data_IF_685080857453
#
_entry.id   IF_685080857453
#
_cell.length_a   1.000
_cell.length_b   1.000
_cell.length_c   1.000
_cell.angle_alpha   90.00
_cell.angle_beta   90.00
_cell.angle_gamma   90.00
#
_symmetry.space_group_name_H-M   'P 1'
#
loop_
_entity.id
_entity.type
_entity.pdbx_description
1 polymer ?
#
# COMPACT_ATOMS: atom_id res chain seq x y z
N UNK A 1 -21.51 28.40 -10.84
CA UNK A 1 -20.47 27.44 -11.04
C UNK A 1 -20.59 26.01 -12.05
N UNK A 2 -19.61 26.20 -13.20
CA UNK A 2 -20.16 25.50 -14.22
C UNK A 2 -19.92 23.90 -14.07
N UNK A 3 -20.37 22.80 -14.22
CA UNK A 3 -19.80 21.39 -14.28
C UNK A 3 -18.50 20.99 -14.46
N UNK A 4 -17.72 21.79 -15.24
CA UNK A 4 -16.23 21.50 -15.72
C UNK A 4 -15.59 21.91 -14.32
N UNK A 5 -15.98 23.16 -13.98
CA UNK A 5 -15.31 23.83 -12.68
C UNK A 5 -15.60 22.73 -11.21
N UNK A 6 -16.48 22.37 -11.38
CA UNK A 6 -16.85 21.92 -10.36
C UNK A 6 -16.14 20.10 -10.00
N UNK A 7 -16.01 19.59 -11.67
CA UNK A 7 -15.29 18.27 -11.67
C UNK A 7 -13.75 18.53 -11.39
N UNK A 8 -13.15 19.48 -11.64
CA UNK A 8 -11.79 20.24 -11.76
C UNK A 8 -11.39 19.98 -10.05
N UNK A 9 -12.82 20.50 -9.78
CA UNK A 9 -12.37 21.29 -7.94
C UNK A 9 -12.07 19.58 -7.76
N UNK A 10 -13.19 18.77 -7.70
CA UNK A 10 -13.04 17.30 -7.16
C UNK A 10 -12.24 16.21 -7.55
N UNK A 11 -11.80 15.98 -8.85
CA UNK A 11 -11.05 15.26 -9.42
C UNK A 11 -9.39 15.74 -10.39
N UNK A 12 -9.67 16.71 -10.46
CA UNK A 12 -8.16 17.56 -10.94
C UNK A 12 -6.72 16.92 -10.92
N UNK A 13 -7.03 16.82 -9.34
CA UNK A 13 -5.74 16.25 -8.57
C UNK A 13 -5.68 14.84 -9.48
N UNK A 14 -6.57 13.88 -9.33
CA UNK A 14 -6.34 12.73 -9.65
C UNK A 14 -6.05 12.54 -10.78
N UNK A 15 -7.01 13.29 -11.96
CA UNK A 15 -6.85 13.53 -13.42
C UNK A 15 -5.30 13.97 -13.61
N UNK A 16 -4.91 14.75 -13.17
CA UNK A 16 -3.90 15.11 -13.22
C UNK A 16 -2.53 13.93 -13.46
N UNK A 17 -2.57 12.93 -12.12
CA UNK A 17 -1.61 12.00 -11.73
C UNK A 17 -2.12 11.00 -12.90
N UNK A 18 -2.88 10.56 -13.11
CA UNK A 18 -3.41 9.76 -14.57
C UNK A 18 -2.82 9.73 -15.49
N UNK A 19 -2.55 11.35 -16.05
CA UNK A 19 -2.56 11.76 -17.10
C UNK A 19 -0.64 12.21 -17.42
N UNK A 20 0.06 12.68 -15.90
CA UNK A 20 1.21 12.50 -16.09
C UNK A 20 2.07 11.57 -14.98
N UNK A 21 1.97 11.53 -13.72
CA UNK A 21 2.67 10.62 -13.03
C UNK A 21 2.44 9.38 -13.53
N UNK A 22 1.61 8.71 -13.91
CA UNK A 22 1.50 7.26 -14.11
C UNK A 22 2.46 6.83 -15.43
N UNK A 23 1.92 7.28 -16.58
CA UNK A 23 3.05 6.87 -17.46
C UNK A 23 3.75 7.36 -17.74
N UNK A 24 4.38 8.35 -16.43
CA UNK A 24 5.99 8.48 -16.70
C UNK A 24 6.45 7.36 -15.46
N UNK A 25 5.52 7.09 -14.70
CA UNK A 25 6.06 5.39 -14.21
C UNK A 25 6.16 4.00 -14.36
N UNK A 26 5.00 4.00 -15.68
CA UNK A 26 5.10 2.72 -16.67
C UNK A 26 6.35 2.81 -17.50
N UNK A 27 6.77 4.07 -18.12
CA UNK A 27 7.78 4.15 -19.22
C UNK A 27 9.31 3.48 -18.03
N UNK A 28 8.79 3.91 -16.69
CA UNK A 28 10.37 3.24 -15.70
C UNK A 28 10.41 1.47 -16.31
N UNK A 29 9.07 1.04 -15.94
CA UNK A 29 8.81 -0.69 -15.61
C UNK A 29 9.97 -1.22 -17.35
N UNK A 30 8.94 -0.29 -18.74
CA UNK A 30 8.96 -1.02 -19.96
C UNK A 30 10.66 -0.50 -20.18
N UNK A 31 11.09 0.60 -19.90
CA UNK A 31 12.72 0.35 -20.37
C UNK A 31 13.81 0.09 -19.84
N UNK A 32 13.03 -0.86 -18.60
CA UNK A 32 14.35 -1.83 -17.40
C UNK A 32 13.75 -3.17 -17.83
N UNK A 33 12.70 -3.59 -18.60
CA UNK A 33 12.31 -4.88 -18.93
C UNK A 33 12.14 -5.36 -17.80
N UNK A 34 11.48 -5.15 -16.65
CA UNK A 34 11.83 -5.73 -15.30
C UNK A 34 9.73 -5.75 -15.29
N UNK A 35 9.21 -6.15 -15.80
CA UNK A 35 7.69 -6.22 -15.63
C UNK A 35 7.27 -7.27 -14.51
N UNK A 36 7.97 -8.66 -14.74
CA UNK A 36 7.70 -9.57 -14.09
C UNK A 36 7.76 -8.94 -12.51
N UNK A 37 8.94 -8.80 -12.09
CA UNK A 37 10.03 -8.75 -10.88
C UNK A 37 9.86 -7.46 -10.34
N UNK A 38 9.77 -6.03 -11.07
CA UNK A 38 9.73 -4.98 -10.53
C UNK A 38 11.32 -4.45 -10.62
N UNK A 39 11.93 -3.15 -10.47
CA UNK A 39 13.03 -2.46 -10.59
C UNK A 39 13.78 -2.68 -9.23
N UNK A 40 12.97 -2.94 -8.49
CA UNK A 40 13.53 -3.54 -6.76
C UNK A 40 13.11 -2.20 -6.28
N UNK A 41 13.63 -2.36 -4.42
CA UNK A 41 13.46 -0.96 -4.04
C UNK A 41 14.55 0.30 -4.35
N UNK A 42 13.60 1.28 -4.79
CA UNK A 42 14.47 2.61 -4.97
C UNK A 42 14.27 2.68 -6.38
N UNK A 43 13.45 1.75 -6.92
CA UNK A 43 13.06 2.17 -8.19
C UNK A 43 12.39 3.14 -8.57
N UNK A 44 11.57 3.65 -7.85
CA UNK A 44 10.88 5.01 -7.79
C UNK A 44 10.54 5.34 -6.70
N UNK A 45 9.72 6.61 -6.52
CA UNK A 45 10.12 7.42 -5.38
C UNK A 45 11.28 8.04 -4.95
N UNK A 46 11.11 8.64 -3.28
CA UNK A 46 12.30 9.86 -3.03
C UNK A 46 13.40 8.92 -3.32
N UNK A 47 13.65 7.89 -2.77
CA UNK A 47 14.99 7.19 -2.88
C UNK A 47 15.50 6.92 -4.19
N UNK A 48 14.79 7.21 -5.42
CA UNK A 48 15.35 6.71 -6.75
C UNK A 48 15.96 8.90 -7.55
N UNK A 49 15.41 9.50 -6.54
CA UNK A 49 16.18 10.70 -6.42
C UNK A 49 18.20 10.68 -6.45
N UNK A 50 18.46 9.75 -5.35
CA UNK A 50 19.49 9.24 -5.43
C UNK A 50 20.50 8.20 -6.29
N UNK A 51 19.49 7.40 -6.95
CA UNK A 51 20.16 6.69 -8.05
C UNK A 51 19.86 6.60 -9.23
N UNK A 52 18.42 7.35 -9.86
CA UNK A 52 17.94 7.99 -11.30
C UNK A 52 17.54 9.20 -11.06
N UNK A 53 17.81 10.29 -10.99
CA UNK A 53 17.71 11.75 -10.73
C UNK A 53 16.63 12.03 -11.85
N UNK A 54 16.83 11.60 -13.03
CA UNK A 54 16.82 12.17 -14.68
C UNK A 54 15.91 11.65 -14.81
N UNK A 55 15.17 9.97 -14.13
CA UNK A 55 13.87 9.51 -14.66
C UNK A 55 12.91 9.46 -13.29
N UNK A 56 13.26 10.80 -12.21
CA UNK A 56 12.53 10.81 -10.81
C UNK A 56 11.16 10.32 -10.96
N UNK A 57 10.58 9.44 -10.39
CA UNK A 57 8.90 9.91 -10.49
C UNK A 57 8.39 9.64 -9.23
N UNK A 58 7.46 10.43 -8.48
CA UNK A 58 7.58 10.87 -6.82
C UNK A 58 6.32 9.61 -6.53
N UNK A 59 5.92 8.76 -7.26
CA UNK A 59 5.01 7.86 -7.13
C UNK A 59 4.10 7.68 -6.08
N UNK A 60 3.11 8.32 -6.53
CA UNK A 60 2.10 9.13 -5.94
C UNK A 60 0.60 7.82 -5.71
N UNK A 61 0.93 7.06 -6.25
CA UNK A 61 -0.11 5.63 -5.82
C UNK A 61 0.86 4.22 -5.09
N UNK A 62 0.18 4.03 -4.17
CA UNK A 62 1.03 2.81 -3.50
C UNK A 62 0.82 1.58 -4.91
N UNK A 63 -0.11 1.87 -5.72
CA UNK A 63 0.03 0.77 -6.44
C UNK A 63 1.11 0.72 -7.89
N UNK A 64 1.07 2.09 -7.77
CA UNK A 64 2.07 2.02 -9.09
C UNK A 64 3.60 1.76 -8.60
N UNK A 65 3.53 1.97 -7.17
CA UNK A 65 5.11 1.98 -6.49
C UNK A 65 4.80 0.44 -6.46
N UNK A 66 4.13 -0.29 -5.73
CA UNK A 66 4.23 -1.76 -6.16
C UNK A 66 4.57 -2.20 -7.41
N UNK A 67 3.78 -1.56 -8.16
CA UNK A 67 3.71 -2.44 -9.54
C UNK A 67 5.59 -2.39 -10.01
N UNK A 68 5.90 -0.91 -9.84
CA UNK A 68 7.54 -0.24 -10.22
C UNK A 68 8.58 -1.13 -9.51
N UNK A 69 7.57 -1.01 -8.43
CA UNK A 69 8.72 -1.90 -7.16
C UNK A 69 9.09 -3.46 -7.21
N UNK A 70 8.01 -3.91 -7.43
CA UNK A 70 7.78 -5.74 -7.70
C UNK A 70 6.96 -6.28 -8.41
N UNK A 71 6.84 -5.26 -9.48
CA UNK A 71 6.12 -6.20 -11.32
C UNK A 71 4.87 -6.71 -10.56
N UNK A 72 5.06 -7.39 -11.81
CA UNK A 72 3.55 -8.26 -11.20
C UNK A 72 2.87 -9.11 -10.80
N UNK A 73 4.64 -9.72 -10.03
CA UNK A 73 4.47 -10.59 -8.13
C UNK A 73 3.79 -9.56 -7.13
N UNK A 74 4.36 -8.21 -7.21
CA UNK A 74 3.63 -7.18 -6.02
C UNK A 74 2.34 -6.93 -6.52
N UNK A 75 1.35 -6.83 -7.68
CA UNK A 75 0.07 -6.70 -8.15
C UNK A 75 -0.55 -7.88 -7.23
N UNK A 76 -0.22 -9.30 -7.98
CA UNK A 76 -0.67 -10.88 -7.48
C UNK A 76 -0.64 -10.79 -5.94
N UNK A 77 -0.18 -10.19 -5.22
CA UNK A 77 0.57 -10.10 -3.76
C UNK A 77 -1.05 -9.45 -3.34
N UNK A 78 -0.95 -8.26 -4.07
CA UNK A 78 -1.95 -7.24 -3.70
C UNK A 78 -3.72 -7.89 -3.74
N UNK A 79 -3.99 -8.58 -5.35
CA UNK A 79 -4.70 -9.52 -5.50
C UNK A 79 -5.64 -10.52 -4.54
N UNK A 80 -4.47 -11.08 -4.17
CA UNK A 80 -4.48 -12.48 -2.98
C UNK A 80 -4.78 -11.83 -1.83
N UNK A 81 -4.68 -10.84 -1.25
CA UNK A 81 -5.02 -10.30 0.20
C UNK A 81 -6.31 -9.53 -0.31
N UNK A 82 -6.82 -9.43 -1.25
CA UNK A 82 -8.17 -8.73 -1.20
C UNK A 82 -9.10 -9.87 -1.17
N UNK A 83 -8.49 -10.71 -1.91
CA UNK A 83 -9.20 -12.20 -2.10
C UNK A 83 -9.15 -13.06 -0.67
N UNK A 84 -8.04 -13.08 -0.21
CA UNK A 84 -8.61 -13.58 1.11
C UNK A 84 -9.03 -12.93 2.30
N UNK A 85 -9.44 -11.87 2.36
CA UNK A 85 -10.36 -10.93 2.78
C UNK A 85 -11.74 -10.94 2.68
N UNK A 86 -11.95 -11.62 0.97
CA UNK A 86 -13.14 -11.53 0.86
C UNK A 86 -13.71 -13.00 1.64
N UNK A 87 -13.08 -13.73 1.98
CA UNK A 87 -13.35 -15.02 3.36
C UNK A 87 -13.31 -15.05 4.03
N UNK A 88 -12.65 -13.85 4.99
CA UNK A 88 -12.58 -13.59 6.35
C UNK A 88 -14.54 -13.69 6.77
N UNK A 89 -14.36 -13.96 7.66
CA UNK A 89 -16.25 -13.81 8.43
C UNK A 89 -16.11 -12.80 9.30
N UNK A 90 -17.50 -11.71 9.12
CA UNK A 90 -17.48 -10.49 9.23
C UNK A 90 -18.02 -11.04 10.73
N UNK A 91 -18.51 -11.80 11.02
CA UNK A 91 -19.03 -12.26 12.75
C UNK A 91 -17.96 -12.43 13.64
N UNK A 92 -16.55 -12.12 13.01
CA UNK A 92 -15.23 -12.57 14.46
C UNK A 92 -15.03 -11.23 15.02
N UNK A 93 -15.01 -11.18 16.02
CA UNK A 93 -14.67 -9.93 17.13
C UNK A 93 -13.01 -9.44 15.96
N UNK A 94 -13.20 -8.67 15.63
CA UNK A 94 -11.75 -7.57 15.25
C UNK A 94 -11.80 -7.68 13.52
N UNK A 95 -12.85 -7.89 12.98
CA UNK A 95 -12.38 -8.59 11.40
C UNK A 95 -13.12 -6.94 10.93
N UNK A 96 -13.59 -5.81 11.51
CA UNK A 96 -14.48 -4.98 11.01
C UNK A 96 -13.38 -4.24 10.75
N UNK A 97 -12.49 -3.72 12.10
CA UNK A 97 -10.69 -2.99 11.45
C UNK A 97 -10.13 -3.85 10.44
N UNK A 98 -10.16 -5.02 10.35
CA UNK A 98 -9.25 -5.36 9.02
C UNK A 98 -10.00 -5.19 7.72
N UNK A 99 -11.24 -5.02 7.38
CA UNK A 99 -12.16 -4.51 6.71
C UNK A 99 -12.11 -3.09 6.37
N UNK A 100 -12.12 -2.06 7.31
CA UNK A 100 -11.94 -0.48 7.70
C UNK A 100 -10.28 -0.46 6.83
N UNK A 101 -9.65 -0.80 7.08
CA UNK A 101 -8.25 -0.56 7.07
C UNK A 101 -7.85 -1.44 5.43
N UNK A 102 -8.58 -2.23 5.30
CA UNK A 102 -8.82 -2.64 3.37
C UNK A 102 -9.03 -2.26 2.65
N UNK A 103 -10.44 -1.10 3.05
CA UNK A 103 -10.81 -0.10 2.21
C UNK A 103 -10.09 0.96 2.08
N UNK A 104 -9.72 1.72 3.69
CA UNK A 104 -8.99 2.91 3.01
C UNK A 104 -7.46 2.24 2.65
N UNK A 105 -6.93 1.49 2.96
CA UNK A 105 -5.64 0.64 1.90
C UNK A 105 -6.30 0.91 -0.02
N UNK A 106 -7.05 -0.09 -0.05
CA UNK A 106 -7.60 0.39 -1.32
C UNK A 106 -8.08 1.59 -1.77
N UNK A 107 -8.75 2.36 -0.92
CA UNK A 107 -9.63 3.73 -1.87
C UNK A 107 -8.30 5.00 -1.96
N UNK A 108 -7.38 4.98 -0.82
CA UNK A 108 -6.11 5.89 -0.48
C UNK A 108 -4.80 5.55 -1.21
N UNK A 109 -5.07 4.18 -1.12
CA UNK A 109 -3.90 3.52 -1.78
C UNK A 109 -3.61 4.42 -3.51
N UNK A 110 -4.74 4.86 -4.28
CA UNK A 110 -4.82 5.16 -5.18
C UNK A 110 -4.74 6.31 -5.70
N UNK A 111 -3.96 7.15 -4.11
CA UNK A 111 -3.86 8.71 -4.29
C UNK A 111 -3.14 8.94 -3.39
N UNK A 112 -2.70 8.03 -2.42
CA UNK A 112 -1.15 8.19 -1.37
C UNK A 112 -0.81 7.08 -1.64
N UNK A 113 0.74 7.17 -1.87
CA UNK A 113 2.26 6.13 -1.40
C UNK A 113 2.09 5.98 -0.04
N UNK A 114 1.14 5.55 0.78
CA UNK A 114 1.30 5.22 2.12
C UNK A 114 2.38 4.87 2.89
N UNK A 115 3.49 3.86 1.85
CA UNK A 115 5.04 3.50 2.06
C UNK A 115 5.61 4.69 2.78
N UNK A 116 5.62 6.11 1.53
CA UNK A 116 6.69 6.96 2.09
C UNK A 116 6.29 7.78 2.85
N UNK A 117 4.58 8.02 3.26
CA UNK A 117 4.21 9.00 4.05
C UNK A 117 4.72 8.89 5.43
N UNK A 118 5.72 9.33 6.08
CA UNK A 118 6.13 9.17 7.46
C UNK A 118 5.08 8.49 8.52
N UNK A 119 4.10 9.48 8.22
CA UNK A 119 2.63 9.94 9.06
C UNK A 119 2.32 8.19 9.52
N UNK A 120 2.00 7.37 8.11
CA UNK A 120 1.23 6.37 7.89
C UNK A 120 2.18 4.35 8.37
N UNK A 121 3.68 5.45 7.97
CA UNK A 121 4.62 4.26 7.81
C UNK A 121 4.97 3.95 9.50
N UNK A 122 4.74 5.51 10.20
CA UNK A 122 5.22 5.14 11.87
C UNK A 122 3.68 4.40 12.48
N UNK A 123 2.21 4.61 12.17
CA UNK A 123 1.19 4.31 12.70
C UNK A 123 1.03 2.35 12.10
N UNK A 124 1.46 2.24 10.82
CA UNK A 124 1.93 0.82 10.82
C UNK A 124 2.59 0.08 11.85
N UNK A 125 4.12 0.70 11.79
CA UNK A 125 4.86 0.35 12.80
C UNK A 125 4.48 0.07 14.02
N UNK A 126 3.54 0.92 14.46
CA UNK A 126 2.71 1.33 16.09
C UNK A 126 1.80 0.03 16.03
N UNK A 127 1.37 -0.42 14.89
CA UNK A 127 0.42 -1.56 15.05
C UNK A 127 0.98 -2.78 15.16
N UNK A 128 1.93 -2.72 14.45
CA UNK A 128 2.50 -3.97 14.25
C UNK A 128 3.00 -4.50 16.14
N UNK A 129 4.21 -3.74 16.09
CA UNK A 129 3.99 -3.88 17.75
C UNK A 129 3.18 -4.44 18.49
N UNK A 130 1.49 -3.60 18.84
CA UNK A 130 1.29 -4.11 19.77
C UNK A 130 0.26 -5.12 19.24
N UNK A 131 0.12 -5.61 17.84
CA UNK A 131 0.13 -6.70 17.71
C UNK A 131 0.43 -7.75 18.33
N UNK A 132 1.96 -7.96 18.05
CA UNK A 132 2.76 -8.88 18.40
C UNK A 132 2.94 -9.23 20.36
N UNK A 133 2.37 -7.72 20.78
CA UNK A 133 2.61 -7.74 22.08
C UNK A 133 1.22 -8.44 22.59
N UNK A 134 -0.07 -7.93 22.46
CA UNK A 134 -1.02 -9.39 22.56
C UNK A 134 -1.01 -9.92 22.26
N UNK A 135 -0.30 -10.82 21.49
CA UNK A 135 0.21 -12.82 20.97
C UNK A 135 0.18 -13.11 21.76
N UNK A 136 1.93 -12.33 22.46
CA UNK A 136 2.99 -12.46 23.25
C UNK A 136 2.06 -12.82 25.03
N UNK A 137 1.58 -11.76 25.06
CA UNK A 137 0.53 -11.70 26.63
C UNK A 137 -0.53 -12.86 26.65
N UNK A 138 -1.62 -12.74 25.23
CA UNK A 138 -2.06 -14.29 25.23
C UNK A 138 -1.21 -15.69 25.28
N UNK A 139 -0.48 -15.86 24.94
CA UNK A 139 0.70 -17.28 24.53
C UNK A 139 1.03 -17.21 26.13
N UNK A 140 1.65 -16.49 27.02
CA UNK A 140 1.73 -16.12 28.25
C UNK A 140 0.57 -16.99 29.90
N UNK A 141 -0.68 -16.21 29.15
CA UNK A 141 -1.71 -16.93 30.22
C UNK A 141 -2.01 -18.12 29.43
N UNK A 142 -1.95 -18.03 28.22
CA UNK A 142 -2.44 -20.00 28.11
C UNK A 142 -1.32 -20.72 28.76
N UNK A 143 -0.05 -20.43 28.85
CA UNK A 143 1.01 -21.44 29.22
C UNK A 143 0.40 -21.22 30.37
N UNK A 144 0.40 -20.43 31.49
CA UNK A 144 0.16 -20.20 32.80
C UNK A 144 -1.25 -21.37 33.24
N UNK A 145 -2.29 -21.32 32.66
CA UNK A 145 -3.14 -21.73 32.91
C UNK A 145 -3.03 -23.66 32.61
N UNK A 146 -1.71 -24.06 31.91
CA UNK A 146 -1.42 -25.68 31.79
C UNK A 146 -0.47 -25.73 32.71
N UNK A 147 -0.29 -25.07 33.47
CA UNK A 147 0.81 -25.18 34.83
C UNK A 147 0.04 -25.58 36.11
N UNK A 148 -0.94 -25.28 35.89
CA UNK A 148 -1.64 -24.98 37.57
C UNK A 148 -2.68 -26.22 37.41
N UNK A 149 -2.43 -27.51 37.07
CA UNK A 149 -3.00 -29.08 37.06
C UNK A 149 -2.37 -30.39 37.39
#
# INVERSE_FOLDING_TARGET
>A
MNLKGFSNLVFGSFIDRMYRVWPEAFNLIETQNHLIFGGGIGSIGVAQIYFDPLRYNPADSVYIYILVTFGLVGCLGVVLLVLLTMTVSINKKNTHYLLISLIIFLCYGATINVIETVGLSTLIGILIGLFFKERKSKEETLGKEKVSY
#
